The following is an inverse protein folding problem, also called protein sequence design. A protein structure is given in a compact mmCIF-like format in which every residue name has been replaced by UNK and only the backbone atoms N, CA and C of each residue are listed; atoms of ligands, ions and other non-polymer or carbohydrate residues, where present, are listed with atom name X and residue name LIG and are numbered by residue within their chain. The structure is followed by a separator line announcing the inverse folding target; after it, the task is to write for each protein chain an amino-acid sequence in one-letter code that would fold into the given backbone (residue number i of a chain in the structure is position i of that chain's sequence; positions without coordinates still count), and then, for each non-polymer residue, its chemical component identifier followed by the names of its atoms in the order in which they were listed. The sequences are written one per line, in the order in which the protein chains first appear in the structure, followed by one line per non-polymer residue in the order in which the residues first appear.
data_IF_846491872109
#
_entry.id   IF_846491872109
#
_cell.length_a   1.000
_cell.length_b   1.000
_cell.length_c   1.000
_cell.angle_alpha   90.00
_cell.angle_beta   90.00
_cell.angle_gamma   90.00
#
_symmetry.space_group_name_H-M   'P 1'
#
loop_
_entity.id
_entity.type
_entity.pdbx_description
1 polymer ?
#
# COMPACT_ATOMS: atom_id res chain seq x y z
N UNK A 1 62.13 -27.84 1.37
CA UNK A 1 60.56 -28.07 2.33
C UNK A 1 60.19 -26.46 1.89
N UNK A 2 59.01 -25.90 0.57
CA UNK A 2 58.50 -24.53 0.39
C UNK A 2 57.52 -24.42 1.08
N UNK A 3 57.46 -23.18 2.00
CA UNK A 3 56.21 -22.97 2.81
C UNK A 3 55.42 -22.18 2.24
N UNK A 4 54.09 -23.11 1.90
CA UNK A 4 52.68 -22.37 1.14
C UNK A 4 52.85 -21.09 2.36
N UNK A 5 52.13 -19.99 2.05
CA UNK A 5 51.78 -18.71 3.15
C UNK A 5 50.52 -18.88 2.51
N UNK A 6 49.82 -19.22 3.98
CA UNK A 6 48.44 -18.93 3.95
C UNK A 6 47.72 -17.70 3.78
N UNK A 7 47.24 -17.00 3.01
CA UNK A 7 46.62 -15.70 2.94
C UNK A 7 44.98 -15.92 2.64
N UNK A 8 44.32 -15.18 3.74
CA UNK A 8 42.77 -15.62 4.30
C UNK A 8 42.11 -14.55 3.27
N UNK A 9 42.40 -13.07 3.04
CA UNK A 9 42.07 -12.08 2.52
C UNK A 9 42.04 -12.14 1.24
N UNK A 10 42.59 -13.56 -0.04
CA UNK A 10 42.30 -13.94 -0.71
C UNK A 10 41.12 -14.79 -1.90
N UNK A 11 40.36 -15.89 -0.41
CA UNK A 11 39.56 -16.36 -0.40
C UNK A 11 37.96 -15.46 -0.72
N UNK A 12 38.05 -14.47 -0.02
CA UNK A 12 37.12 -13.64 0.45
C UNK A 12 36.10 -12.42 -1.24
N UNK A 13 37.81 -12.62 -2.32
CA UNK A 13 37.41 -12.30 -3.02
C UNK A 13 36.39 -12.42 -4.77
N UNK A 14 35.91 -13.68 -4.88
CA UNK A 14 35.15 -14.51 -5.36
C UNK A 14 33.80 -14.64 -4.99
N UNK A 15 33.13 -14.00 -4.47
CA UNK A 15 31.65 -14.09 -4.11
C UNK A 15 30.74 -13.49 -5.59
N UNK A 16 30.63 -13.96 -6.30
CA UNK A 16 30.18 -13.93 -7.43
C UNK A 16 29.37 -12.42 -7.49
N UNK A 17 29.84 -11.23 -8.33
CA UNK A 17 28.86 -10.31 -8.52
C UNK A 17 27.69 -10.41 -8.82
N UNK A 18 27.23 -11.33 -9.59
CA UNK A 18 26.29 -12.11 -9.81
C UNK A 18 24.78 -12.10 -9.32
N UNK A 19 24.71 -12.00 -7.95
CA UNK A 19 23.48 -11.84 -7.13
C UNK A 19 22.98 -11.04 -7.43
N UNK A 20 23.46 -9.63 -7.64
CA UNK A 20 22.62 -8.65 -7.62
C UNK A 20 21.84 -8.69 -9.12
N UNK A 21 22.65 -9.21 -10.39
CA UNK A 21 22.13 -9.50 -11.71
C UNK A 21 21.29 -10.44 -11.51
N UNK A 22 21.33 -11.34 -10.86
CA UNK A 22 20.25 -12.76 -10.55
C UNK A 22 18.86 -11.90 -9.90
N UNK A 23 19.21 -11.21 -8.76
CA UNK A 23 17.88 -10.00 -8.32
C UNK A 23 17.31 -9.19 -9.42
N UNK A 24 18.49 -8.45 -10.39
CA UNK A 24 17.65 -7.65 -11.38
C UNK A 24 17.21 -8.77 -12.05
N UNK A 25 17.39 -9.86 -12.89
CA UNK A 25 16.95 -10.78 -13.94
C UNK A 25 15.43 -11.30 -13.35
N UNK A 26 15.16 -11.56 -12.02
CA UNK A 26 14.08 -11.92 -11.30
C UNK A 26 13.15 -10.93 -11.20
N UNK A 27 13.33 -9.95 -10.98
CA UNK A 27 12.56 -8.56 -11.26
C UNK A 27 12.34 -8.68 -12.42
N UNK A 28 12.73 -8.19 -13.55
CA UNK A 28 12.20 -8.32 -14.63
C UNK A 28 11.46 -9.82 -15.53
N UNK A 29 12.31 -10.56 -14.86
CA UNK A 29 10.95 -12.11 -15.32
C UNK A 29 9.58 -12.01 -14.49
N UNK A 30 9.35 -11.56 -13.35
CA UNK A 30 8.56 -10.73 -12.48
C UNK A 30 7.86 -9.74 -13.03
N UNK A 31 8.51 -8.98 -13.74
CA UNK A 31 7.59 -8.18 -14.53
C UNK A 31 7.18 -7.98 -15.61
N UNK A 32 7.83 -9.51 -16.62
CA UNK A 32 7.43 -9.70 -17.66
C UNK A 32 6.00 -10.77 -17.74
N UNK A 33 6.52 -11.61 -16.45
CA UNK A 33 5.19 -12.71 -16.17
C UNK A 33 4.04 -12.13 -16.21
N UNK A 34 4.08 -11.47 -14.75
CA UNK A 34 2.44 -10.34 -14.39
C UNK A 34 2.15 -9.51 -15.37
N UNK A 35 3.21 -8.63 -16.25
CA UNK A 35 2.49 -8.05 -17.62
C UNK A 35 1.87 -8.67 -18.78
N UNK A 36 2.09 -9.93 -19.12
CA UNK A 36 1.76 -10.95 -20.03
C UNK A 36 -0.06 -11.46 -20.01
N UNK A 37 -0.21 -11.59 -18.71
CA UNK A 37 -1.51 -12.50 -17.64
C UNK A 37 -2.23 -11.31 -17.34
N UNK A 38 -2.34 -10.33 -17.53
CA UNK A 38 -3.47 -9.11 -17.41
C UNK A 38 -3.19 -8.03 -18.67
N UNK A 39 -3.69 -8.90 -19.59
CA UNK A 39 -3.98 -7.85 -20.68
C UNK A 39 -5.92 -7.65 -20.45
N UNK A 40 -6.51 -7.61 -19.49
CA UNK A 40 -7.69 -6.95 -19.42
C UNK A 40 -7.37 -5.12 -20.03
N UNK A 41 -7.93 -5.07 -20.96
CA UNK A 41 -8.08 -3.60 -21.64
C UNK A 41 -8.10 -2.73 -20.25
N UNK A 42 -7.49 -1.73 -19.88
CA UNK A 42 -8.12 -0.27 -18.99
C UNK A 42 -7.67 -0.43 -17.93
N UNK A 43 -6.72 -1.02 -17.23
CA UNK A 43 -5.32 -1.05 -16.16
C UNK A 43 -4.51 0.34 -16.50
N UNK A 44 -4.73 1.33 -16.74
CA UNK A 44 -4.09 2.68 -16.69
C UNK A 44 -3.44 2.70 -15.59
N UNK A 45 -2.17 1.96 -14.94
CA UNK A 45 -1.96 2.05 -13.88
C UNK A 45 -1.48 3.58 -13.78
N UNK A 46 -2.31 4.77 -13.23
CA UNK A 46 -2.47 5.67 -13.06
C UNK A 46 -1.36 6.15 -12.26
N UNK A 47 -0.85 7.16 -12.47
CA UNK A 47 0.55 7.94 -12.04
C UNK A 47 -0.16 8.81 -10.30
N UNK A 48 -1.58 8.23 -10.17
CA UNK A 48 -1.68 8.66 -8.87
C UNK A 48 -2.13 8.27 -7.89
N UNK A 49 -1.18 8.37 -6.74
CA UNK A 49 -1.56 7.60 -5.28
C UNK A 49 -1.83 8.41 -4.40
N UNK A 50 -3.03 8.16 -3.53
CA UNK A 50 -3.58 8.91 -2.80
C UNK A 50 -2.35 8.97 -1.42
N UNK A 51 -2.44 10.20 -0.34
CA UNK A 51 -1.77 9.91 0.59
C UNK A 51 -2.20 9.58 1.85
N UNK A 52 -1.85 8.42 2.63
CA UNK A 52 -2.65 7.74 3.59
C UNK A 52 -2.00 8.07 4.90
N UNK A 53 -2.53 8.18 6.02
CA UNK A 53 -2.45 8.06 7.39
C UNK A 53 -2.54 7.02 8.04
N UNK A 54 -2.29 6.32 8.85
CA UNK A 54 -2.72 5.35 9.78
C UNK A 54 -2.32 5.37 11.27
N UNK A 55 -3.50 5.50 11.75
CA UNK A 55 -3.23 5.85 13.08
C UNK A 55 -3.67 4.43 14.39
N UNK A 56 -3.28 4.19 14.93
CA UNK A 56 -3.29 3.14 16.05
C UNK A 56 -3.74 3.80 17.37
N UNK A 57 -5.15 3.29 17.89
CA UNK A 57 -5.39 3.50 19.12
C UNK A 57 -5.42 2.04 19.57
N UNK A 58 -5.64 1.84 21.14
CA UNK A 58 -5.91 1.00 22.04
C UNK A 58 -7.31 0.12 21.80
N UNK A 59 -8.38 0.81 21.38
CA UNK A 59 -9.41 0.13 20.57
C UNK A 59 -9.57 0.03 19.01
N UNK A 60 -9.10 0.95 18.25
CA UNK A 60 -9.42 1.08 16.99
C UNK A 60 -8.03 1.81 16.03
N UNK A 61 -8.16 1.05 14.63
CA UNK A 61 -6.84 2.05 14.07
C UNK A 61 -8.13 3.06 12.87
N UNK A 62 -7.38 3.81 13.19
CA UNK A 62 -7.94 5.05 12.19
C UNK A 62 -7.34 5.57 10.89
N UNK A 63 -8.22 5.27 9.75
CA UNK A 63 -6.92 5.59 8.86
C UNK A 63 -7.92 6.95 7.53
N UNK A 64 -6.51 7.77 7.49
CA UNK A 64 -7.49 9.17 6.82
C UNK A 64 -6.54 8.92 5.10
N UNK A 65 -7.24 9.04 4.35
CA UNK A 65 -6.93 8.86 2.99
C UNK A 65 -7.31 10.55 2.58
N UNK A 66 -6.15 10.91 1.57
CA UNK A 66 -6.70 12.01 0.54
C UNK A 66 -7.04 11.90 -0.68
N UNK A 67 -8.17 11.80 -0.88
CA UNK A 67 -9.19 11.79 -1.70
C UNK A 67 -9.50 13.52 -2.26
N UNK A 68 -8.88 14.43 -2.87
CA UNK A 68 -9.45 15.45 -3.38
C UNK A 68 -10.41 15.38 -4.97
N UNK A 69 -11.17 15.79 -5.24
CA UNK A 69 -12.16 15.49 -6.54
C UNK A 69 -12.01 14.27 -6.77
N UNK A 70 -12.21 12.94 -5.81
CA UNK A 70 -12.79 11.69 -5.78
C UNK A 70 -14.55 11.75 -5.52
N UNK A 71 -15.31 11.29 -6.39
CA UNK A 71 -17.18 11.14 -5.91
C UNK A 71 -16.98 10.16 -4.46
N UNK A 72 -17.29 10.05 -3.80
CA UNK A 72 -17.76 8.99 -2.84
C UNK A 72 -18.16 7.83 -3.75
N UNK A 73 -18.84 7.46 -4.13
CA UNK A 73 -19.45 6.43 -5.23
C UNK A 73 -18.24 5.67 -6.22
N UNK A 74 -17.25 6.55 -6.36
CA UNK A 74 -16.44 6.04 -6.83
C UNK A 74 -15.21 5.51 -6.08
N UNK A 75 -15.40 5.45 -4.60
CA UNK A 75 -14.41 4.68 -4.09
C UNK A 75 -15.25 3.15 -3.64
N UNK A 76 -14.24 2.33 -3.22
CA UNK A 76 -14.86 0.92 -2.26
C UNK A 76 -13.44 0.70 -1.42
N UNK A 77 -14.12 0.25 -0.56
CA UNK A 77 -13.35 -0.57 0.52
C UNK A 77 -13.75 -1.66 0.91
N UNK A 78 -12.47 -2.63 1.65
CA UNK A 78 -13.15 -4.15 1.72
C UNK A 78 -11.94 -4.30 2.59
N UNK A 79 -11.94 -4.98 3.42
CA UNK A 79 -11.48 -5.70 4.68
C UNK A 79 -11.66 -7.10 4.17
N UNK A 80 -10.30 -7.75 4.07
CA UNK A 80 -10.43 -9.28 4.24
C UNK A 80 -9.11 -9.88 4.55
N UNK A 81 -9.20 -11.10 5.49
CA UNK A 81 -7.99 -11.32 6.17
C UNK A 81 -6.81 -11.18 6.89
N UNK A 82 -7.65 -9.33 7.11
CA UNK A 82 -7.08 -8.64 7.65
C UNK A 82 -6.13 -7.39 6.94
N UNK A 83 -6.58 -7.80 5.60
CA UNK A 83 -5.67 -6.61 4.90
C UNK A 83 -7.18 -5.36 4.70
N UNK A 84 -6.74 -4.65 4.51
CA UNK A 84 -7.84 -2.84 4.46
C UNK A 84 -7.17 -3.14 3.25
N UNK A 85 -8.13 -2.99 1.67
CA UNK A 85 -8.03 -2.47 0.37
C UNK A 85 -9.24 -0.99 -0.01
N UNK A 86 -8.25 0.21 -0.56
CA UNK A 86 -9.18 1.00 -0.41
C UNK A 86 -9.00 0.81 -1.92
N UNK A 87 -10.07 1.26 -3.34
CA UNK A 87 -9.83 1.12 -4.19
C UNK A 87 -11.05 2.40 -4.74
N UNK A 88 -10.50 2.91 -6.00
CA UNK A 88 -11.14 4.13 -6.60
C UNK A 88 -10.43 4.54 -7.99
N UNK A 89 -11.68 5.53 -8.37
CA UNK A 89 -11.30 6.33 -9.30
C UNK A 89 -11.04 7.78 -9.27
N UNK A 90 -10.15 8.45 -10.09
CA UNK A 90 -10.40 9.77 -9.89
C UNK A 90 -10.67 10.86 -11.40
N UNK A 91 -11.96 10.85 -11.78
CA UNK A 91 -12.16 11.29 -13.25
C UNK A 91 -11.52 12.31 -13.72
N UNK A 92 -11.40 12.70 -14.68
CA UNK A 92 -11.36 13.89 -15.25
C UNK A 92 -12.78 14.68 -15.71
N UNK A 93 -13.17 15.60 -14.90
CA UNK A 93 -14.17 16.46 -15.23
C UNK A 93 -13.95 16.85 -16.60
N UNK A 94 -14.60 16.43 -17.92
CA UNK A 94 -14.35 17.29 -18.85
C UNK A 94 -15.12 18.38 -19.38
N UNK A 95 -14.54 19.52 -18.90
CA UNK A 95 -15.23 20.57 -19.07
C UNK A 95 -15.43 20.67 -20.78
N UNK A 96 -16.22 20.79 -20.73
CA UNK A 96 -17.47 21.06 -22.36
C UNK A 96 -16.79 22.56 -23.16
N UNK A 97 -15.89 23.68 -22.43
CA UNK A 97 -15.90 24.48 -22.62
C UNK A 97 -14.49 24.91 -22.84
N UNK A 98 -14.35 25.28 -24.17
CA UNK A 98 -12.65 25.47 -25.15
C UNK A 98 -12.12 26.73 -23.75
N UNK A 99 -11.81 25.90 -22.83
CA UNK A 99 -10.98 27.20 -21.74
C UNK A 99 -9.37 26.92 -22.22
N UNK A 100 -8.83 28.26 -22.53
CA UNK A 100 -7.21 28.33 -22.97
C UNK A 100 -6.38 28.23 -21.57
N UNK A 101 -6.34 27.42 -21.15
CA UNK A 101 -5.57 26.47 -20.14
C UNK A 101 -3.97 27.01 -20.04
N UNK A 102 -3.09 27.73 -19.35
CA UNK A 102 -2.19 28.05 -19.28
C UNK A 102 -1.24 27.11 -18.91
N UNK A 103 -1.80 26.64 -17.61
CA UNK A 103 -1.10 25.33 -17.01
C UNK A 103 -1.86 24.38 -16.69
N UNK A 104 -1.66 23.16 -16.99
CA UNK A 104 -2.56 22.34 -15.75
C UNK A 104 -1.37 21.47 -15.19
N UNK A 105 -1.80 21.16 -14.03
CA UNK A 105 -1.02 20.12 -13.09
C UNK A 105 -1.96 19.14 -12.10
N UNK A 106 -2.50 18.21 -12.57
CA UNK A 106 -3.52 17.55 -12.42
C UNK A 106 -3.47 16.20 -12.72
N UNK A 107 -3.12 14.81 -11.55
CA UNK A 107 -3.38 13.69 -11.93
C UNK A 107 -4.51 13.15 -11.94
N UNK A 108 -5.07 12.20 -12.61
CA UNK A 108 -6.47 11.52 -12.57
C UNK A 108 -5.98 9.94 -12.44
N UNK A 109 -7.12 9.13 -12.88
CA UNK A 109 -7.29 7.49 -13.19
C UNK A 109 -7.74 6.80 -11.53
N UNK A 110 -7.19 4.95 -12.15
CA UNK A 110 -7.40 4.25 -10.99
C UNK A 110 -6.30 4.71 -10.06
N UNK A 111 -6.79 4.04 -8.72
CA UNK A 111 -5.75 4.29 -7.73
C UNK A 111 -6.43 2.85 -6.99
N UNK A 112 -5.28 2.34 -6.27
CA UNK A 112 -5.25 0.90 -5.48
C UNK A 112 -4.65 1.11 -4.04
N UNK A 113 -5.15 1.09 -2.98
CA UNK A 113 -4.31 0.80 -1.62
C UNK A 113 -4.54 0.08 -0.65
N UNK A 114 -3.52 -0.80 -0.44
CA UNK A 114 -3.56 -1.97 0.72
C UNK A 114 -3.02 -2.03 1.80
N UNK A 115 -3.14 -2.44 3.05
CA UNK A 115 -2.37 -2.23 4.18
C UNK A 115 -2.78 -3.55 5.17
N UNK A 116 -1.74 -4.33 5.10
CA UNK A 116 -1.77 -5.07 6.54
C UNK A 116 -2.36 -4.64 7.87
N UNK A 117 -3.53 -5.05 7.93
CA UNK A 117 -3.65 -4.81 9.95
C UNK A 117 -2.93 -5.58 10.63
N UNK A 118 -2.04 -5.24 11.49
CA UNK A 118 -1.15 -5.80 12.68
C UNK A 118 -2.19 -7.08 13.49
N UNK A 119 -3.68 -6.22 13.69
CA UNK A 119 -4.68 -6.68 14.35
C UNK A 119 -5.99 -7.07 13.83
N UNK A 120 -6.61 -8.27 14.31
CA UNK A 120 -8.03 -8.20 13.66
C UNK A 120 -8.79 -7.44 14.02
N UNK A 121 -9.91 -7.00 13.07
CA UNK A 121 -10.79 -5.79 13.42
C UNK A 121 -12.21 -6.47 13.26
N UNK A 122 -13.38 -5.68 13.82
CA UNK A 122 -14.99 -6.03 13.92
C UNK A 122 -14.97 -5.76 12.52
N UNK A 123 -15.61 -6.11 11.25
CA UNK A 123 -15.36 -5.98 9.78
C UNK A 123 -16.81 -5.10 10.04
N UNK A 124 -18.28 -5.83 10.49
CA UNK A 124 -19.43 -5.16 10.61
C UNK A 124 -19.59 -4.04 11.67
N UNK A 125 -18.47 -3.45 12.00
CA UNK A 125 -18.36 -2.22 12.85
C UNK A 125 -17.30 -1.55 12.80
N UNK A 126 -16.94 -1.34 11.04
CA UNK A 126 -16.40 -0.41 10.47
C UNK A 126 -17.32 0.78 10.23
N UNK A 127 -16.73 2.02 10.49
CA UNK A 127 -17.57 3.04 9.97
C UNK A 127 -16.62 4.00 8.92
N UNK A 128 -17.09 4.68 7.81
CA UNK A 128 -16.26 4.90 6.86
C UNK A 128 -16.95 7.00 6.52
N UNK A 129 -16.02 7.82 6.74
CA UNK A 129 -17.23 9.00 6.75
C UNK A 129 -15.91 9.75 5.66
N UNK A 130 -16.85 10.38 4.48
CA UNK A 130 -16.11 11.15 3.66
C UNK A 130 -16.48 12.53 3.60
N UNK A 131 -15.32 13.76 3.59
CA UNK A 131 -15.76 14.85 4.22
C UNK A 131 -14.45 15.84 3.30
N UNK A 132 -14.68 17.11 2.78
CA UNK A 132 -13.63 17.51 2.62
C UNK A 132 -12.95 16.93 1.43
N UNK A 133 -12.95 16.19 0.79
CA UNK A 133 -11.59 15.29 0.32
C UNK A 133 -11.24 14.49 0.93
N UNK A 134 -11.60 14.14 2.16
CA UNK A 134 -10.41 13.23 3.26
C UNK A 134 -11.11 11.95 3.58
N UNK A 135 -11.24 10.64 2.91
CA UNK A 135 -11.77 9.47 3.46
C UNK A 135 -11.30 8.80 5.20
N UNK A 136 -11.95 8.92 5.90
CA UNK A 136 -11.89 8.67 7.56
C UNK A 136 -12.52 7.52 7.63
N UNK A 137 -11.65 6.52 7.90
CA UNK A 137 -12.22 5.10 8.32
C UNK A 137 -11.77 4.45 9.73
N UNK A 138 -12.62 4.30 10.53
CA UNK A 138 -12.40 3.88 11.75
C UNK A 138 -12.38 2.13 11.50
N UNK A 139 -11.59 1.33 12.10
CA UNK A 139 -11.74 0.04 12.35
C UNK A 139 -11.59 -0.64 13.05
N UNK A 140 -12.90 -0.80 13.99
CA UNK A 140 -12.37 -0.96 15.58
C UNK A 140 -12.14 -2.43 15.86
N UNK A 141 -10.95 -3.00 16.84
CA UNK A 141 -10.01 -4.23 17.11
C UNK A 141 -11.16 -5.28 17.77
N UNK A 142 -11.20 -6.41 17.20
CA UNK A 142 -11.34 -7.48 17.82
C UNK A 142 -11.27 -7.42 19.15
N UNK A 143 -11.78 -8.00 20.46
CA UNK A 143 -12.01 -8.04 21.31
C UNK A 143 -10.82 -9.16 22.12
N UNK A 144 -10.33 -9.69 21.38
CA UNK A 144 -8.92 -10.78 21.59
C UNK A 144 -8.04 -9.59 21.48
N UNK A 145 -7.92 -8.72 20.55
CA UNK A 145 -6.50 -7.63 19.83
C UNK A 145 -6.60 -6.77 20.98
N UNK A 146 -7.59 -6.71 22.06
CA UNK A 146 -7.18 -5.81 22.68
C UNK A 146 -6.27 -5.79 23.85
N UNK A 147 -5.62 -4.97 24.19
CA UNK A 147 -4.54 -4.54 25.50
C UNK A 147 -5.22 -5.35 26.73
N UNK A 148 -5.11 -6.19 27.47
CA UNK A 148 -5.39 -6.91 28.40
C UNK A 148 -4.65 -6.25 29.49
N UNK A 149 -5.06 -5.38 30.53
CA UNK A 149 -4.61 -5.25 32.04
C UNK A 149 -4.27 -6.64 32.62
N UNK A 150 -2.68 -6.89 33.29
CA UNK A 150 -2.91 -7.93 34.05
C UNK A 150 -2.62 -7.39 35.26
N UNK A 151 -3.31 -7.82 36.45
CA UNK A 151 -3.55 -7.30 38.05
C UNK A 151 -2.07 -8.29 38.56
N UNK A 152 -1.10 -7.43 39.15
CA UNK A 152 0.15 -8.40 39.96
C UNK A 152 -0.42 -8.40 41.50
N UNK A 153 -0.92 -9.60 41.39
CA UNK A 153 -1.04 -9.82 42.78
C UNK A 153 0.28 -10.44 43.82
N UNK A 154 0.76 -9.21 44.72
CA UNK A 154 1.96 -9.62 45.65
C UNK A 154 1.00 -10.81 46.95
N UNK A 155 2.17 -11.83 46.97
CA UNK A 155 1.27 -12.60 47.62
C UNK A 155 2.52 -12.19 49.18
#
# INVERSE_FOLDING_TARGET
MSLIRWNPARELATWPSDLFGIQRQMNRMFDHAFRNDFRDEDIAFSNWTPAVDITEHDDQYLVKVELPGVNKEDVKITVESNVLTIRGEKKQEQETKKENYHRVERSYGAFERSFTLPTSVKSDKIDAVYKDGVLQIALPKAEEAKPKQIEVKVK
#
